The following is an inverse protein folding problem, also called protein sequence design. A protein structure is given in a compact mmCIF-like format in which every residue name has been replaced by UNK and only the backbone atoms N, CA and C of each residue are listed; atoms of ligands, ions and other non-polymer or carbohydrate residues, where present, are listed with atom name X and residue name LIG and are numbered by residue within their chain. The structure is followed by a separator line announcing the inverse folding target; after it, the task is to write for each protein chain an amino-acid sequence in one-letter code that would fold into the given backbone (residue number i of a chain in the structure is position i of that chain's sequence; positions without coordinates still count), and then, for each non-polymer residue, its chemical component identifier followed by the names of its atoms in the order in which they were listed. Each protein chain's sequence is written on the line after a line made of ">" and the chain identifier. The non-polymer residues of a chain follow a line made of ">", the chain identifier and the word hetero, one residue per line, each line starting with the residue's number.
data_IF_107802317607
#
_entry.id   IF_107802317607
#
_cell.length_a   1.000
_cell.length_b   1.000
_cell.length_c   1.000
_cell.angle_alpha   90.00
_cell.angle_beta   90.00
_cell.angle_gamma   90.00
#
_symmetry.space_group_name_H-M   'P 1'
#
loop_
_entity.id
_entity.type
_entity.pdbx_description
1 polymer ?
#
# COMPACT_ATOMS: atom_id res chain seq x y z
N UNK A 1 21.64 36.58 37.70
CA UNK A 1 21.79 37.96 36.64
C UNK A 1 21.39 36.97 35.12
N UNK A 2 20.47 37.46 34.32
CA UNK A 2 20.62 37.47 32.72
C UNK A 2 20.82 36.19 32.14
N UNK A 3 20.00 35.58 32.06
CA UNK A 3 19.11 35.85 30.21
C UNK A 3 19.65 35.44 28.93
N UNK A 4 19.51 34.08 28.72
CA UNK A 4 18.57 34.51 26.74
C UNK A 4 17.92 33.13 26.63
N UNK A 5 17.38 33.26 26.64
CA UNK A 5 15.82 32.54 25.77
C UNK A 5 16.46 32.66 24.18
N UNK A 6 16.45 31.69 23.03
CA UNK A 6 16.32 31.67 21.73
C UNK A 6 15.46 30.94 21.20
N UNK A 7 14.07 30.96 21.20
CA UNK A 7 13.17 30.77 20.44
C UNK A 7 13.53 30.77 18.59
N UNK A 8 12.96 29.61 18.20
CA UNK A 8 13.49 29.95 16.34
C UNK A 8 12.50 28.67 16.34
N UNK A 9 11.22 29.74 15.84
CA UNK A 9 10.01 28.62 15.59
C UNK A 9 10.23 28.49 14.21
N UNK A 10 10.59 27.20 13.62
CA UNK A 10 10.50 27.05 12.04
C UNK A 10 9.22 26.48 12.01
N UNK A 11 8.27 27.49 11.05
CA UNK A 11 7.19 27.11 10.72
C UNK A 11 7.89 26.72 8.90
N UNK A 12 7.94 25.61 9.24
CA UNK A 12 7.85 24.26 8.22
C UNK A 12 6.34 24.73 7.17
N UNK A 13 6.82 25.56 6.44
CA UNK A 13 5.49 25.27 4.83
C UNK A 13 5.00 24.18 4.64
N UNK A 14 3.58 23.72 5.10
CA UNK A 14 2.83 22.70 4.46
C UNK A 14 2.56 23.44 2.99
N UNK A 15 2.73 22.67 2.13
CA UNK A 15 2.57 23.00 0.47
C UNK A 15 1.91 21.90 0.71
N UNK A 16 0.15 22.21 -0.01
CA UNK A 16 -0.97 21.58 -0.04
C UNK A 16 -0.47 21.14 -1.26
N UNK A 17 0.16 20.21 -2.04
CA UNK A 17 0.15 19.60 -3.17
C UNK A 17 -1.23 19.25 -3.51
N UNK A 18 -1.88 20.14 -4.00
CA UNK A 18 -3.33 20.16 -4.87
C UNK A 18 -2.73 19.50 -5.99
N UNK A 19 -2.93 18.31 -6.23
CA UNK A 19 -2.63 17.15 -7.78
C UNK A 19 -3.87 17.79 -8.32
N UNK A 20 -4.09 18.44 -9.36
CA UNK A 20 -5.19 18.22 -10.17
C UNK A 20 -5.71 16.71 -11.11
N UNK A 21 -6.53 16.07 -10.71
CA UNK A 21 -7.51 15.64 -11.11
C UNK A 21 -7.39 14.67 -12.10
N UNK A 22 -6.91 13.20 -12.12
CA UNK A 22 -7.04 12.05 -12.90
C UNK A 22 -7.74 11.46 -12.10
N UNK A 23 -8.06 10.53 -12.14
CA UNK A 23 -8.83 8.61 -11.53
C UNK A 23 -7.53 8.28 -11.64
N UNK A 24 -6.54 8.67 -11.00
CA UNK A 24 -4.93 7.56 -10.69
C UNK A 24 -5.80 6.77 -9.92
N UNK A 25 -5.64 5.16 -9.11
CA UNK A 25 -5.42 4.85 -8.48
C UNK A 25 -3.83 5.28 -8.01
N UNK A 26 -4.12 4.88 -6.69
CA UNK A 26 -3.10 5.15 -5.42
C UNK A 26 -2.05 4.08 -5.90
N UNK A 27 -0.79 4.50 -6.24
CA UNK A 27 0.29 3.71 -5.94
C UNK A 27 1.05 3.43 -4.41
N UNK A 28 1.81 2.34 -4.50
CA UNK A 28 2.78 1.98 -3.56
C UNK A 28 3.38 3.30 -2.61
N UNK A 29 3.85 2.97 -1.43
CA UNK A 29 4.52 3.86 -1.24
C UNK A 29 5.65 3.55 -0.92
N UNK A 30 6.10 3.19 -2.32
CA UNK A 30 7.70 2.01 -2.42
C UNK A 30 9.19 3.22 -1.52
N UNK A 31 9.16 4.26 -1.77
CA UNK A 31 10.32 4.79 -1.10
C UNK A 31 10.48 4.98 0.48
N UNK A 32 8.88 5.01 1.18
CA UNK A 32 8.62 5.21 2.45
C UNK A 32 9.45 3.73 2.33
N UNK A 33 8.50 2.86 2.50
CA UNK A 33 8.69 1.67 2.75
C UNK A 33 10.38 1.30 2.44
N UNK A 34 10.82 1.64 1.85
CA UNK A 34 12.48 1.24 1.73
C UNK A 34 13.10 2.17 2.82
N UNK A 35 12.80 3.27 3.10
CA UNK A 35 13.32 4.00 3.88
C UNK A 35 13.08 3.88 5.80
N UNK A 36 11.67 2.94 5.63
CA UNK A 36 11.21 2.97 6.93
C UNK A 36 11.86 0.66 7.65
N UNK A 37 11.16 0.13 6.68
CA UNK A 37 11.92 -1.10 7.15
C UNK A 37 12.76 -1.93 6.08
N UNK A 38 13.46 -2.94 7.16
CA UNK A 38 14.55 -3.55 6.94
C UNK A 38 14.56 -4.26 5.63
N UNK A 39 15.18 -3.96 4.54
CA UNK A 39 15.20 -4.76 3.51
C UNK A 39 16.14 -5.44 3.29
N UNK A 40 15.99 -6.78 2.80
CA UNK A 40 15.82 -8.27 3.56
C UNK A 40 17.00 -8.61 1.71
N UNK A 41 17.99 -8.70 2.26
CA UNK A 41 19.32 -9.41 1.00
C UNK A 41 17.93 -10.30 0.48
N UNK A 42 18.07 -10.68 -0.79
CA UNK A 42 17.57 -12.04 -1.66
C UNK A 42 17.23 -11.74 -3.19
N UNK A 43 16.71 -12.49 -3.89
CA UNK A 43 16.71 -11.99 -5.56
C UNK A 43 15.32 -10.99 -5.63
N UNK A 44 14.90 -10.58 -4.74
CA UNK A 44 13.55 -9.95 -4.84
C UNK A 44 13.79 -9.01 -4.31
N UNK A 45 13.91 -7.91 -5.15
CA UNK A 45 13.71 -6.12 -4.56
C UNK A 45 12.66 -5.98 -3.46
N UNK A 46 11.33 -6.54 -3.90
CA UNK A 46 10.49 -6.27 -3.10
C UNK A 46 10.33 -6.46 -1.36
N UNK A 47 10.95 -7.15 -1.12
CA UNK A 47 11.07 -7.92 0.52
C UNK A 47 11.56 -7.04 1.65
N UNK A 48 10.72 -6.85 2.61
CA UNK A 48 10.91 -5.83 3.71
C UNK A 48 10.85 -6.69 4.71
N UNK A 49 11.36 -6.30 6.10
CA UNK A 49 11.17 -6.58 7.45
C UNK A 49 11.24 -5.90 8.09
N UNK A 50 9.99 -5.56 9.23
CA UNK A 50 10.33 -5.25 10.60
C UNK A 50 10.34 -6.33 11.65
N UNK A 51 10.89 -6.49 12.46
CA UNK A 51 10.65 -7.39 13.63
C UNK A 51 9.81 -7.42 14.78
N UNK A 52 9.23 -5.92 14.97
CA UNK A 52 8.50 -6.00 16.04
C UNK A 52 7.11 -5.75 15.98
N UNK A 53 6.75 -4.92 14.79
CA UNK A 53 5.54 -4.89 14.44
C UNK A 53 5.06 -5.75 14.02
N UNK A 54 3.60 -5.93 14.13
CA UNK A 54 2.67 -6.78 13.61
C UNK A 54 1.91 -6.23 12.32
N UNK A 55 1.49 -7.21 11.53
CA UNK A 55 1.21 -7.15 10.07
C UNK A 55 -0.24 -6.14 10.17
N UNK A 56 -1.20 -5.93 10.85
CA UNK A 56 -2.05 -5.17 11.14
C UNK A 56 -1.79 -3.90 11.44
N UNK A 57 -0.50 -3.36 11.80
CA UNK A 57 0.22 -2.43 12.49
C UNK A 57 0.58 -1.75 11.47
N UNK A 58 1.33 -2.30 10.99
CA UNK A 58 2.62 -2.21 9.32
C UNK A 58 1.13 -2.37 8.06
N UNK A 59 0.42 -2.80 8.39
CA UNK A 59 -0.71 -1.94 7.18
C UNK A 59 -1.13 -0.83 7.35
N UNK A 60 -1.64 -0.21 8.56
CA UNK A 60 -2.19 0.70 9.12
C UNK A 60 -0.81 2.01 8.64
N UNK A 61 0.15 1.51 9.12
CA UNK A 61 1.14 2.76 8.85
C UNK A 61 1.54 3.20 6.87
N UNK A 62 1.42 1.63 6.19
CA UNK A 62 2.10 1.94 4.75
C UNK A 62 0.50 2.60 4.10
N UNK A 63 -1.09 2.15 4.53
CA UNK A 63 -2.02 3.14 4.42
C UNK A 63 -2.11 4.50 4.31
N UNK A 64 -1.68 4.76 5.70
CA UNK A 64 -1.45 5.74 6.10
C UNK A 64 -0.82 7.25 5.50
N UNK A 65 0.53 6.61 4.25
CA UNK A 65 1.48 6.95 3.60
C UNK A 65 0.15 7.21 1.88
N UNK A 66 -0.33 6.82 1.23
CA UNK A 66 -0.94 6.69 -0.04
C UNK A 66 -1.98 6.28 0.17
N UNK A 67 -2.66 5.60 0.82
CA UNK A 67 -4.24 5.00 0.71
C UNK A 67 -4.27 3.69 -0.12
N UNK A 68 -4.61 2.41 0.76
CA UNK A 68 -4.68 1.28 -0.34
C UNK A 68 -6.41 1.41 -1.21
N UNK A 69 -6.46 0.80 -2.79
CA UNK A 69 -7.91 0.58 -3.39
C UNK A 69 -8.72 0.26 -2.13
N UNK A 70 -7.81 -1.16 -1.91
CA UNK A 70 -8.51 -2.21 -1.03
C UNK A 70 -7.49 -3.09 0.09
N UNK A 71 -8.53 -3.60 1.32
CA UNK A 71 -7.69 -4.66 2.15
C UNK A 71 -8.60 -5.30 2.63
N UNK A 72 -6.99 -6.84 2.56
CA UNK A 72 -7.98 -8.13 3.16
C UNK A 72 -7.14 -8.27 4.36
N UNK A 73 -7.60 -8.63 5.48
CA UNK A 73 -7.13 -9.68 6.56
C UNK A 73 -7.12 -11.04 6.72
N UNK A 74 -6.67 -11.65 6.92
CA UNK A 74 -6.41 -13.09 6.70
C UNK A 74 -5.82 -14.30 7.24
N UNK A 75 -5.77 -14.91 8.15
CA UNK A 75 -4.58 -15.71 9.37
C UNK A 75 -3.86 -15.08 9.60
N UNK A 76 -4.06 -13.92 10.01
CA UNK A 76 -3.04 -12.55 10.81
C UNK A 76 -2.04 -12.17 9.91
N UNK A 77 -2.20 -11.96 8.57
CA UNK A 77 -1.56 -11.64 7.32
C UNK A 77 -2.88 -10.12 6.54
N UNK A 78 -1.80 -9.08 6.30
CA UNK A 78 -2.58 -8.40 5.65
C UNK A 78 -2.40 -7.86 4.54
N UNK A 79 -3.36 -8.05 3.05
CA UNK A 79 -2.85 -7.49 1.90
C UNK A 79 -3.70 -6.02 1.21
N UNK A 80 -2.75 -5.73 0.76
CA UNK A 80 -3.52 -4.25 0.19
C UNK A 80 -2.82 -4.06 -1.08
N UNK A 81 -3.81 -3.86 -1.46
CA UNK A 81 -4.17 -3.50 -3.06
C UNK A 81 -4.07 -1.90 -3.91
N UNK A 82 -3.28 -1.63 -4.61
CA UNK A 82 -2.92 -0.25 -5.43
C UNK A 82 -2.52 -0.41 -6.82
N UNK A 83 -2.55 0.44 -7.35
CA UNK A 83 -3.15 0.58 -9.17
C UNK A 83 -2.13 -0.31 -9.86
N UNK A 84 -0.66 -0.64 -9.67
CA UNK A 84 -0.02 -1.87 -10.45
C UNK A 84 0.70 -2.85 -9.70
N UNK A 85 -0.20 -2.59 -7.83
CA UNK A 85 0.89 -3.56 -7.57
C UNK A 85 0.14 -3.87 -5.65
N UNK A 86 0.79 -5.00 -5.26
CA UNK A 86 0.02 -5.61 -4.33
C UNK A 86 1.03 -5.70 -2.98
N UNK A 87 0.70 -5.16 -1.77
CA UNK A 87 1.71 -5.63 -0.41
C UNK A 87 1.15 -5.97 0.21
N UNK A 88 1.72 -7.40 0.67
CA UNK A 88 1.68 -8.85 1.10
C UNK A 88 2.11 -8.23 2.40
N UNK A 89 1.68 -8.20 3.68
CA UNK A 89 2.23 -8.07 4.94
C UNK A 89 1.65 -9.29 5.41
N UNK A 90 2.82 -10.27 6.09
CA UNK A 90 2.58 -11.72 6.98
C UNK A 90 3.22 -11.80 7.91
N UNK A 91 2.67 -12.69 9.29
CA UNK A 91 3.71 -12.34 10.39
C UNK A 91 4.74 -13.26 10.09
N UNK A 92 6.44 -12.34 10.68
CA UNK A 92 7.03 -13.20 11.19
C UNK A 92 7.55 -13.21 12.47
N UNK A 93 9.07 -14.26 12.67
CA UNK A 93 9.07 -14.35 14.13
C UNK A 93 8.74 -15.68 14.63
N UNK A 94 9.33 -16.44 15.68
CA UNK A 94 8.54 -17.72 16.76
C UNK A 94 7.83 -17.20 17.23
N UNK A 95 7.51 -15.60 17.35
CA UNK A 95 6.41 -15.37 18.65
C UNK A 95 5.20 -14.25 17.77
N UNK A 96 5.23 -14.26 16.18
CA UNK A 96 4.42 -13.75 15.06
C UNK A 96 4.26 -11.83 15.49
N UNK A 97 5.23 -11.40 16.53
CA UNK A 97 5.58 -10.04 17.03
C UNK A 97 5.90 -9.19 15.40
N UNK A 98 6.37 -9.74 14.65
CA UNK A 98 6.97 -8.68 13.38
C UNK A 98 6.37 -9.01 12.45
N UNK A 99 6.55 -8.94 11.03
CA UNK A 99 6.00 -8.70 9.78
C UNK A 99 7.50 -8.81 8.66
N UNK A 100 6.87 -9.58 7.62
CA UNK A 100 7.42 -9.65 6.50
C UNK A 100 6.35 -8.94 5.70
N UNK A 101 7.31 -7.84 4.81
CA UNK A 101 6.28 -7.38 3.55
C UNK A 101 6.68 -7.66 2.37
N UNK A 102 5.46 -8.15 1.45
CA UNK A 102 6.47 -8.12 0.32
C UNK A 102 5.79 -7.59 -0.77
N UNK A 103 6.62 -6.55 -2.23
CA UNK A 103 5.69 -5.54 -2.24
C UNK A 103 6.36 -6.55 -4.15
N UNK A 104 4.57 -7.11 -4.62
CA UNK A 104 4.83 -7.46 -5.84
C UNK A 104 3.92 -6.71 -6.74
N UNK A 105 4.55 -7.13 -8.04
CA UNK A 105 3.02 -6.23 -9.20
C UNK A 105 1.92 -7.13 -8.79
N UNK A 106 0.76 -6.45 -9.37
CA UNK A 106 -0.62 -6.97 -8.54
C UNK A 106 -0.95 -8.28 -9.08
N UNK A 107 -0.63 -8.36 -10.70
CA UNK A 107 -0.40 -10.30 -11.60
C UNK A 107 0.27 -11.30 -10.51
N UNK A 108 1.24 -10.63 -9.97
CA UNK A 108 2.19 -12.08 -9.46
C UNK A 108 1.82 -12.24 -8.36
N UNK A 109 1.72 -10.83 -7.86
CA UNK A 109 1.01 -11.05 -6.06
C UNK A 109 -0.09 -11.30 -6.01
N UNK A 110 -1.13 -11.16 -6.72
CA UNK A 110 -2.53 -12.13 -6.83
C UNK A 110 -2.60 -13.82 -7.21
N UNK A 111 -1.76 -14.29 -7.54
CA UNK A 111 -1.29 -15.61 -8.12
C UNK A 111 -0.57 -15.94 -6.64
N UNK A 112 0.36 -15.40 -6.50
CA UNK A 112 1.38 -16.04 -5.22
C UNK A 112 0.34 -15.95 -3.98
N UNK A 113 -0.36 -15.04 -3.61
CA UNK A 113 -1.46 -15.14 -2.47
C UNK A 113 -2.98 -15.32 -2.37
N UNK A 114 -3.16 -15.98 -4.08
CA UNK A 114 -4.22 -16.42 -4.41
C UNK A 114 -5.26 -17.02 -3.44
N UNK A 115 -4.73 -18.11 -2.81
CA UNK A 115 -5.42 -18.26 -1.78
C UNK A 115 -6.07 -17.78 -0.40
N UNK A 116 -5.97 -16.13 -0.51
CA UNK A 116 -6.06 -15.34 0.23
C UNK A 116 -6.89 -14.41 -0.13
N UNK A 117 -6.54 -14.04 -1.66
CA UNK A 117 -7.17 -12.67 -2.74
C UNK A 117 -7.73 -13.01 -3.43
N UNK A 118 -8.48 -13.96 -3.72
CA UNK A 118 -9.10 -14.51 -5.11
C UNK A 118 -10.46 -14.11 -5.08
N UNK A 119 -10.75 -14.53 -3.97
CA UNK A 119 -12.18 -14.60 -3.78
C UNK A 119 -12.96 -12.99 -3.94
N UNK A 120 -11.97 -12.26 -3.78
CA UNK A 120 -12.14 -10.69 -4.10
C UNK A 120 -11.46 -10.24 -4.82
N UNK A 121 -10.32 -10.45 -5.10
CA UNK A 121 -9.73 -9.31 -6.25
C UNK A 121 -9.94 -10.34 -7.56
N UNK A 122 -9.94 -9.58 -8.44
CA UNK A 122 -9.85 -9.91 -9.80
C UNK A 122 -8.93 -10.65 -10.82
N UNK A 123 -8.49 -11.33 -11.24
CA UNK A 123 -7.25 -11.91 -11.80
C UNK A 123 -6.49 -10.77 -12.57
N UNK A 124 -6.54 -10.11 -13.35
CA UNK A 124 -6.09 -8.28 -13.76
C UNK A 124 -6.63 -7.66 -13.20
N UNK A 125 -5.97 -6.66 -12.69
CA UNK A 125 -6.57 -5.04 -12.31
C UNK A 125 -7.04 -4.67 -13.61
N UNK A 126 -6.58 -4.44 -14.74
CA UNK A 126 -6.99 -3.71 -16.02
C UNK A 126 -8.40 -4.13 -16.87
N UNK A 127 -8.46 -5.85 -16.39
CA UNK A 127 -8.98 -6.47 -17.10
C UNK A 127 -10.83 -6.14 -16.44
N UNK A 128 -10.67 -5.54 -15.23
CA UNK A 128 -12.59 -4.60 -14.55
C UNK A 128 -12.37 -3.46 -15.60
N UNK A 129 -12.31 -3.52 -16.79
CA UNK A 129 -12.96 -2.62 -17.66
C UNK A 129 -14.19 -2.37 -17.25
N UNK A 130 -14.75 -1.30 -16.23
CA UNK A 130 -16.12 -0.68 -16.04
C UNK A 130 -16.64 0.15 -17.60
N UNK A 131 -16.29 -0.45 -18.14
CA UNK A 131 -17.28 0.07 -19.45
C UNK A 131 -17.92 -0.37 -20.04
N UNK A 132 -18.96 -1.56 -19.56
CA UNK A 132 -20.37 -2.05 -19.66
C UNK A 132 -21.25 -2.27 -18.97
N UNK A 133 -21.03 -0.93 -18.44
CA UNK A 133 -22.89 -0.85 -17.73
C UNK A 133 -23.01 0.90 -17.94
N UNK A 134 -23.39 1.12 -19.40
CA UNK A 134 -24.16 2.55 -19.70
C UNK A 134 -24.86 2.13 -20.61
N UNK A 135 -26.12 1.02 -20.47
CA UNK A 135 -26.61 0.61 -21.76
C UNK A 135 -27.35 2.51 -22.06
N UNK A 136 -27.58 2.53 -23.20
CA UNK A 136 -28.35 3.65 -24.17
C UNK A 136 -29.29 5.02 -23.27
N UNK A 137 -29.32 6.04 -24.37
CA UNK A 137 -30.45 6.65 -24.97
C UNK A 137 -29.54 6.65 -26.50
N UNK A 138 -31.18 6.09 -27.13
CA UNK A 138 -31.42 6.24 -28.38
C UNK A 138 -31.46 7.93 -28.84
N UNK A 139 -30.65 8.05 -29.71
CA UNK A 139 -30.72 9.35 -30.70
C UNK A 139 -29.66 9.17 -32.29
N UNK A 140 -30.55 8.27 -33.34
CA UNK A 140 -31.39 9.35 -33.79
C UNK A 140 -30.71 10.34 -34.84
N UNK A 141 -30.50 9.24 -36.14
CA UNK A 141 -31.01 10.31 -37.70
C UNK A 141 -30.22 8.74 -38.56
#
# INVERSE_FOLDING_TARGET
>A
MRRSAISAAALLALLPLTGCGSDDDPDVPRRWIESTYERTGGERAGLFLDRDTRPARVADAIEGETGAIDRIEDDGSVFLRYDDDIVAITPYGAALDGSRIDIDDYETGRSRYSSHVSHRWPAAQRDSGGDFRGGGPGSGK
#
